data_IF_204680039637
#
_entry.id   IF_204680039637
#
_cell.length_a   1.000
_cell.length_b   1.000
_cell.length_c   1.000
_cell.angle_alpha   90.00
_cell.angle_beta   90.00
_cell.angle_gamma   90.00
#
_symmetry.space_group_name_H-M   'P 1'
#
loop_
_entity.id
_entity.type
_entity.pdbx_description
1 polymer ?
#
# COMPACT_ATOMS: atom_id res chain seq x y z
N UNK A 1 -14.92 -14.54 -6.81
CA UNK A 1 -15.40 -14.43 -6.00
C UNK A 1 -15.99 -13.37 -5.00
N UNK A 2 -17.16 -13.30 -4.90
CA UNK A 2 -18.02 -12.03 -4.17
C UNK A 2 -18.36 -12.45 -2.58
N UNK A 3 -18.63 -11.64 -1.63
CA UNK A 3 -18.99 -11.72 -0.24
C UNK A 3 -19.79 -9.99 0.23
N UNK A 4 -21.15 -10.18 1.17
CA UNK A 4 -21.40 -8.65 1.35
C UNK A 4 -20.22 -8.19 2.36
N UNK A 5 -20.89 -6.37 2.23
CA UNK A 5 -19.69 -5.95 2.42
C UNK A 5 -19.97 -5.84 4.31
N UNK A 6 -19.15 -6.35 5.33
CA UNK A 6 -19.42 -5.93 6.40
C UNK A 6 -20.28 -4.69 7.05
N UNK A 7 -21.53 -4.61 7.92
CA UNK A 7 -21.88 -3.52 8.36
C UNK A 7 -23.39 -2.45 7.11
N UNK A 8 -22.89 -3.61 6.05
CA UNK A 8 -23.77 -2.99 4.56
C UNK A 8 -24.27 -4.58 3.76
N UNK A 9 -24.97 -5.45 4.66
CA UNK A 9 -25.10 -6.94 4.27
C UNK A 9 -26.54 -6.37 3.40
N UNK A 10 -26.65 -7.08 2.35
CA UNK A 10 -27.93 -6.67 2.00
C UNK A 10 -27.81 -5.27 0.98
N UNK A 11 -27.11 -5.19 1.17
CA UNK A 11 -27.18 -3.96 0.49
C UNK A 11 -26.45 -3.20 -0.26
N UNK A 12 -24.87 -4.05 -0.19
CA UNK A 12 -23.72 -4.20 -0.98
C UNK A 12 -22.48 -4.81 -0.95
N UNK A 13 -21.90 -5.56 -1.86
CA UNK A 13 -20.70 -6.01 -2.17
C UNK A 13 -19.78 -6.35 -3.07
N UNK A 14 -18.80 -6.66 -2.54
CA UNK A 14 -17.28 -6.41 -2.81
C UNK A 14 -16.76 -7.69 -3.23
N UNK A 15 -15.98 -8.12 -4.65
CA UNK A 15 -15.21 -8.87 -5.06
C UNK A 15 -13.67 -8.32 -4.71
N UNK A 16 -13.40 -9.81 -5.47
CA UNK A 16 -12.01 -10.38 -4.77
C UNK A 16 -10.99 -9.28 -6.10
N UNK A 17 -11.48 -8.59 -6.73
CA UNK A 17 -10.93 -7.31 -7.68
C UNK A 17 -11.24 -5.84 -7.19
N UNK A 18 -11.75 -5.71 -6.04
CA UNK A 18 -12.31 -4.79 -5.60
C UNK A 18 -13.48 -4.28 -6.35
N UNK A 19 -14.15 -4.67 -7.31
CA UNK A 19 -14.85 -3.77 -7.76
C UNK A 19 -16.61 -3.95 -6.50
N UNK A 20 -16.85 -3.19 -6.22
CA UNK A 20 -18.09 -2.98 -5.23
C UNK A 20 -19.36 -2.75 -6.19
N UNK A 21 -20.34 -3.28 -5.45
CA UNK A 21 -21.83 -3.53 -6.07
C UNK A 21 -22.82 -3.23 -5.34
N UNK A 22 -23.81 -2.74 -5.34
CA UNK A 22 -24.84 -2.21 -5.07
C UNK A 22 -26.13 -3.51 -5.36
N UNK A 23 -26.61 -3.79 -4.62
CA UNK A 23 -28.24 -4.93 -4.19
C UNK A 23 -28.82 -4.47 -5.46
N UNK A 24 -29.80 -4.65 -5.63
CA UNK A 24 -31.22 -4.09 -6.06
C UNK A 24 -31.99 -3.72 -4.74
N UNK A 25 -32.89 -2.66 -4.62
CA UNK A 25 -33.72 -1.89 -3.71
C UNK A 25 -34.83 -1.37 -4.40
N UNK A 26 -35.35 -0.85 -3.82
CA UNK A 26 -36.08 0.50 -4.27
C UNK A 26 -36.16 1.51 -5.49
N UNK A 27 -34.72 2.16 -5.36
CA UNK A 27 -34.21 3.15 -6.17
C UNK A 27 -34.07 2.28 -7.89
N UNK A 28 -33.18 1.10 -7.44
CA UNK A 28 -32.62 -0.09 -8.17
C UNK A 28 -33.00 -1.01 -8.78
N UNK A 29 -33.73 -1.42 -9.60
CA UNK A 29 -34.58 -2.53 -10.03
C UNK A 29 -33.28 -3.75 -10.19
N UNK A 30 -32.65 -3.58 -10.71
CA UNK A 30 -30.99 -4.74 -11.04
C UNK A 30 -29.86 -4.08 -10.03
N UNK A 31 -28.99 -4.93 -10.16
CA UNK A 31 -27.92 -4.96 -8.82
C UNK A 31 -26.94 -3.78 -10.32
N UNK A 32 -26.43 -3.51 -9.76
CA UNK A 32 -25.35 -2.14 -9.96
C UNK A 32 -24.08 -2.35 -9.71
N UNK A 33 -22.76 -2.64 -10.27
CA UNK A 33 -21.50 -2.11 -10.28
C UNK A 33 -20.88 -0.71 -10.14
N UNK A 34 -20.85 -0.06 -8.76
CA UNK A 34 -20.50 1.18 -8.83
C UNK A 34 -19.42 1.21 -9.02
N UNK A 35 -19.04 3.22 -9.64
CA UNK A 35 -17.98 3.43 -9.90
C UNK A 35 -17.08 4.07 -9.42
N UNK A 36 -16.01 3.46 -8.84
CA UNK A 36 -15.38 3.79 -7.68
C UNK A 36 -14.58 5.47 -8.01
N UNK A 37 -14.19 6.41 -7.60
CA UNK A 37 -13.66 7.85 -8.03
C UNK A 37 -12.69 8.03 -6.92
N UNK A 38 -11.35 8.51 -7.77
CA UNK A 38 -10.37 8.31 -7.02
C UNK A 38 -10.09 10.00 -6.12
N UNK A 39 -9.18 10.14 -4.98
CA UNK A 39 -9.04 10.93 -4.29
C UNK A 39 -7.73 11.41 -4.76
N UNK A 40 -7.13 12.93 -4.26
CA UNK A 40 -5.93 13.39 -4.49
C UNK A 40 -4.82 12.42 -4.03
N UNK A 41 -4.95 11.71 -2.80
CA UNK A 41 -3.85 10.90 -2.21
C UNK A 41 -3.68 9.86 -2.92
N UNK A 42 -4.48 9.39 -4.23
CA UNK A 42 -4.06 8.41 -4.95
C UNK A 42 -5.21 6.92 -4.62
N UNK A 43 -5.57 7.09 -3.77
CA UNK A 43 -6.92 5.97 -2.98
C UNK A 43 -8.00 6.21 -3.75
N UNK A 44 -8.95 4.88 -4.62
CA UNK A 44 -10.22 5.00 -4.67
C UNK A 44 -11.22 4.66 -3.57
N UNK A 45 -12.59 5.41 -3.73
CA UNK A 45 -13.14 5.24 -2.83
C UNK A 45 -14.90 5.25 -3.55
N UNK A 46 -15.74 4.56 -2.70
CA UNK A 46 -17.15 4.93 -3.27
C UNK A 46 -18.12 5.19 -1.98
N UNK A 47 -19.30 5.84 -2.69
CA UNK A 47 -20.20 6.21 -1.43
C UNK A 47 -21.33 5.17 -1.50
N UNK A 48 -21.29 4.33 0.03
CA UNK A 48 -22.30 3.61 0.21
C UNK A 48 -23.83 4.50 0.92
N UNK A 49 -24.98 3.93 1.08
CA UNK A 49 -26.03 4.66 1.58
C UNK A 49 -26.64 3.82 2.45
N UNK A 50 -26.71 4.27 3.68
CA UNK A 50 -27.74 3.37 4.52
C UNK A 50 -28.33 4.30 5.65
N UNK A 51 -29.44 3.88 6.12
CA UNK A 51 -30.44 4.56 7.12
C UNK A 51 -30.42 6.02 6.73
N UNK A 52 -30.60 6.32 5.39
CA UNK A 52 -30.61 7.69 4.88
C UNK A 52 -29.33 8.61 4.99
N UNK A 53 -27.91 7.94 5.45
CA UNK A 53 -27.05 8.61 5.26
C UNK A 53 -26.51 8.16 4.14
N UNK A 54 -25.51 9.11 3.48
CA UNK A 54 -24.28 8.41 2.78
C UNK A 54 -22.47 8.91 3.63
N UNK A 55 -21.72 7.51 2.98
CA UNK A 55 -20.60 7.43 3.72
C UNK A 55 -19.59 6.64 2.77
N UNK A 56 -19.07 7.53 2.68
CA UNK A 56 -17.31 7.72 1.66
C UNK A 56 -16.94 6.39 2.14
N UNK A 57 -16.25 5.34 1.44
CA UNK A 57 -15.82 4.43 1.94
C UNK A 57 -14.41 3.62 1.10
N UNK A 58 -13.40 3.76 1.71
CA UNK A 58 -12.16 3.22 0.98
C UNK A 58 -12.32 2.02 0.08
N UNK A 59 -12.54 1.68 -1.01
CA UNK A 59 -12.25 0.12 -1.76
C UNK A 59 -11.58 -0.60 -0.77
N UNK A 60 -10.18 -0.78 -0.91
CA UNK A 60 -9.14 -1.33 -0.08
C UNK A 60 -9.42 -2.06 1.33
N UNK A 61 -10.57 -1.13 1.95
CA UNK A 61 -11.00 -1.18 3.31
C UNK A 61 -12.04 -2.18 2.79
N UNK A 62 -13.39 -2.01 1.83
CA UNK A 62 -14.24 -2.79 2.07
C UNK A 62 -13.44 -4.51 1.69
N UNK A 63 -12.55 -4.37 0.38
CA UNK A 63 -12.57 -5.06 0.04
C UNK A 63 -11.73 -6.18 1.55
N UNK A 64 -11.03 -5.93 2.46
CA UNK A 64 -9.79 -5.94 3.66
C UNK A 64 -11.16 -6.31 4.55
N UNK A 65 -12.00 -5.69 4.66
CA UNK A 65 -13.14 -6.20 5.35
C UNK A 65 -13.50 -7.27 5.15
N UNK A 66 -13.84 -7.53 3.98
CA UNK A 66 -14.97 -8.48 3.53
C UNK A 66 -13.80 -10.20 3.48
N UNK A 67 -12.76 -9.82 3.01
CA UNK A 67 -11.79 -11.09 3.10
C UNK A 67 -10.64 -11.34 3.69
N UNK A 68 -10.13 -10.44 4.35
CA UNK A 68 -8.98 -10.50 5.24
C UNK A 68 -9.81 -10.18 6.61
N UNK A 69 -8.75 -11.28 7.20
CA UNK A 69 -8.83 -10.97 9.13
C UNK A 69 -8.63 -9.51 9.64
N UNK A 70 -9.33 -8.80 9.76
CA UNK A 70 -9.56 -7.04 10.49
C UNK A 70 -9.05 -7.03 11.84
N UNK A 71 -8.00 -7.23 12.35
CA UNK A 71 -7.84 -7.33 13.90
C UNK A 71 -7.12 -5.59 14.14
N UNK A 72 -8.00 -5.42 15.29
CA UNK A 72 -7.51 -3.87 15.58
C UNK A 72 -5.82 -3.77 15.81
N UNK A 73 -5.58 -2.03 15.31
CA UNK A 73 -4.59 -1.95 15.51
C UNK A 73 -3.37 -2.57 14.00
N UNK A 74 -4.02 -3.28 13.11
CA UNK A 74 -3.56 -3.17 12.16
C UNK A 74 -4.07 -2.79 10.72
N UNK A 75 -3.54 -2.26 10.07
CA UNK A 75 -3.98 -1.30 8.43
C UNK A 75 -3.31 -2.05 7.45
N UNK A 76 -4.29 -1.84 5.97
CA UNK A 76 -4.45 -2.28 5.06
C UNK A 76 -3.21 -1.91 4.54
N UNK A 77 -2.24 -2.54 3.40
CA UNK A 77 -1.23 -2.33 2.96
C UNK A 77 -1.44 -2.56 1.47
N UNK A 78 -0.88 -1.95 0.29
CA UNK A 78 -0.76 -2.35 -0.99
C UNK A 78 0.73 -2.50 -1.43
N UNK A 79 0.51 -4.04 -1.18
CA UNK A 79 2.21 -4.88 -1.61
C UNK A 79 2.77 -4.70 -2.83
N UNK A 80 2.00 -3.59 -3.89
CA UNK A 80 2.72 -3.43 -4.93
C UNK A 80 3.08 -1.84 -5.09
N UNK A 81 2.71 -1.09 -3.59
CA UNK A 81 2.47 0.31 -3.70
C UNK A 81 1.63 0.85 -4.26
N UNK A 82 0.69 0.40 -5.03
CA UNK A 82 -0.09 0.96 -6.17
C UNK A 82 -1.67 1.34 -5.05
N UNK A 83 -1.92 2.34 -5.05
CA UNK A 83 -3.28 2.61 -4.11
C UNK A 83 -4.36 2.78 -4.82
N UNK A 84 -4.50 2.79 -6.38
CA UNK A 84 -5.49 1.87 -6.84
C UNK A 84 -5.31 0.75 -7.43
N UNK A 85 -4.85 -0.02 -6.86
CA UNK A 85 -4.99 -1.64 -7.16
C UNK A 85 -5.70 -2.28 -5.71
N UNK A 86 -6.81 -1.91 -6.07
CA UNK A 86 -7.59 -2.87 -4.71
C UNK A 86 -7.65 -4.28 -4.86
N UNK A 87 -7.11 -5.24 -5.72
CA UNK A 87 -7.22 -6.79 -5.97
C UNK A 87 -6.87 -7.15 -4.60
N UNK A 88 -7.23 -8.40 -4.07
CA UNK A 88 -7.10 -8.94 -2.80
C UNK A 88 -5.80 -9.58 -2.73
N UNK A 89 -5.27 -9.93 -3.75
CA UNK A 89 -3.74 -10.70 -4.16
C UNK A 89 -2.69 -9.10 -3.49
N UNK A 90 -3.18 -8.14 -3.97
CA UNK A 90 -2.31 -7.09 -3.24
C UNK A 90 -2.56 -6.30 -2.30
N UNK A 91 -3.47 -7.03 -1.63
CA UNK A 91 -4.05 -6.24 0.07
C UNK A 91 -3.46 -7.05 1.05
N UNK A 92 -2.88 -6.61 1.96
CA UNK A 92 -2.60 -7.34 3.46
C UNK A 92 -2.47 -6.39 4.68
N UNK A 93 -2.73 -7.38 5.69
CA UNK A 93 -3.05 -6.55 7.36
C UNK A 93 -1.81 -6.42 7.82
N UNK A 94 -1.05 -4.94 7.81
CA UNK A 94 0.33 -5.19 8.26
C UNK A 94 0.53 -4.01 9.82
N UNK A 95 1.19 -4.11 10.79
CA UNK A 95 1.43 -3.09 11.48
C UNK A 95 1.48 -1.90 11.26
N UNK A 96 1.61 -0.80 11.79
CA UNK A 96 1.79 0.62 11.67
C UNK A 96 3.32 0.92 11.07
N UNK A 97 4.16 0.04 11.49
CA UNK A 97 5.54 0.49 11.47
C UNK A 97 5.80 -0.56 10.51
N UNK A 98 5.23 -1.16 9.81
CA UNK A 98 5.71 -2.34 8.80
C UNK A 98 5.08 -1.23 7.68
N UNK A 99 3.79 -1.21 7.99
CA UNK A 99 3.30 -0.46 6.79
C UNK A 99 4.27 1.19 6.23
N UNK A 100 4.49 1.41 7.52
CA UNK A 100 5.42 2.94 6.89
C UNK A 100 6.87 2.33 6.38
N UNK A 101 7.30 1.57 6.91
CA UNK A 101 8.79 0.78 6.12
C UNK A 101 8.42 0.42 4.62
N UNK A 102 7.19 -0.17 4.54
CA UNK A 102 6.64 -0.70 3.09
C UNK A 102 6.82 0.58 2.38
N UNK A 103 5.87 1.54 2.29
CA UNK A 103 5.88 2.74 2.10
C UNK A 103 7.20 3.38 1.78
N UNK A 104 8.35 3.10 2.48
CA UNK A 104 9.53 3.85 2.10
C UNK A 104 10.14 3.12 0.86
N UNK A 105 10.61 1.49 0.84
CA UNK A 105 11.05 1.01 0.15
C UNK A 105 10.07 1.18 -1.10
N UNK A 106 9.03 0.77 -1.34
CA UNK A 106 7.67 0.43 -2.45
C UNK A 106 7.81 1.78 -3.08
N UNK A 107 7.21 2.69 -2.58
CA UNK A 107 6.37 4.10 -2.92
C UNK A 107 7.12 4.67 -3.91
N UNK A 108 8.90 4.85 -3.54
CA UNK A 108 10.08 5.82 -4.62
C UNK A 108 9.33 7.33 -3.75
N UNK A 109 8.54 7.43 -2.96
CA UNK A 109 7.84 8.82 -2.83
C UNK A 109 8.77 9.56 -1.30
N UNK A 110 9.72 8.78 -0.63
CA UNK A 110 10.74 8.65 0.16
C UNK A 110 11.94 8.50 -0.15
N UNK A 111 12.52 8.63 0.97
CA UNK A 111 13.90 8.41 1.50
C UNK A 111 14.56 7.23 1.15
N UNK A 112 13.99 5.94 0.49
CA UNK A 112 14.51 4.40 -0.08
C UNK A 112 14.40 4.88 -1.47
N UNK A 113 15.74 5.62 -2.25
CA UNK A 113 15.82 5.50 -3.77
C UNK A 113 16.95 4.00 -4.17
N UNK A 114 17.18 3.83 -2.96
CA UNK A 114 18.25 2.77 -3.13
C UNK A 114 17.93 0.90 -2.89
N UNK A 115 17.92 0.09 -3.52
CA UNK A 115 17.93 -1.44 -2.92
C UNK A 115 18.90 -1.57 -1.63
N UNK A 116 18.14 -2.72 -1.70
CA UNK A 116 18.88 -3.21 -0.13
C UNK A 116 20.61 -3.97 -0.44
N UNK A 117 20.36 -4.33 -1.82
CA UNK A 117 21.96 -4.28 -2.99
C UNK A 117 22.60 -3.41 -2.70
N UNK A 118 21.98 -2.13 -3.72
CA UNK A 118 22.55 -1.14 -3.40
C UNK A 118 23.18 -0.75 -2.50
N UNK A 119 22.24 -0.43 -1.46
CA UNK A 119 23.01 -0.18 0.10
C UNK A 119 23.75 -0.80 0.37
N UNK A 120 24.13 -2.08 0.03
CA UNK A 120 25.34 -3.19 0.43
C UNK A 120 26.54 -2.84 -0.46
N UNK A 121 26.10 -2.20 -1.56
CA UNK A 121 27.27 -1.68 -2.34
C UNK A 121 27.66 -0.32 -1.70
N UNK A 122 26.97 0.46 -1.82
CA UNK A 122 27.08 1.66 -1.07
C UNK A 122 28.16 1.60 -0.09
N UNK A 123 27.74 0.61 1.06
CA UNK A 123 28.56 0.43 2.33
C UNK A 123 30.33 -0.13 1.88
N UNK A 124 30.48 -1.30 1.20
CA UNK A 124 31.65 -1.76 0.54
C UNK A 124 32.29 -0.99 -0.20
N UNK A 125 31.87 0.41 -0.87
CA UNK A 125 32.53 1.01 -1.94
C UNK A 125 32.87 1.90 -0.85
N UNK A 126 32.23 2.41 0.45
CA UNK A 126 33.10 3.82 0.99
C UNK A 126 33.93 3.05 2.01
N UNK A 127 33.96 1.96 2.32
CA UNK A 127 34.80 0.55 2.87
C UNK A 127 36.07 1.24 2.00
N UNK A 128 36.23 0.96 1.08
CA UNK A 128 37.09 0.87 0.04
C UNK A 128 37.83 2.53 -0.66
N UNK A 129 37.27 3.07 0.31
CA UNK A 129 37.63 4.56 -0.15
C UNK A 129 36.97 5.42 -1.17
N UNK A 130 36.29 4.95 -1.27
CA UNK A 130 35.50 5.81 -2.84
C UNK A 130 34.83 7.47 -2.31
N UNK A 131 34.71 7.98 -2.46
CA UNK A 131 33.63 9.43 -1.70
C UNK A 131 32.29 9.52 -1.74
N UNK A 132 31.96 9.86 -1.08
CA UNK A 132 29.81 9.56 -0.63
C UNK A 132 29.43 10.25 -1.34
N UNK A 133 30.28 11.57 -1.90
CA UNK A 133 29.41 12.30 -3.14
C UNK A 133 29.75 11.83 -4.70
N UNK A 134 30.31 11.22 -4.63
CA UNK A 134 30.87 10.57 -6.12
C UNK A 134 29.86 9.26 -6.09
N UNK A 135 29.53 8.32 -5.34
CA UNK A 135 28.95 7.32 -5.26
C UNK A 135 27.43 8.42 -5.38
N UNK A 136 26.87 9.13 -4.07
CA UNK A 136 25.35 9.70 -4.04
C UNK A 136 25.26 10.18 -6.07
N UNK A 137 25.78 11.19 -6.62
CA UNK A 137 25.69 11.46 -7.97
C UNK A 137 25.39 10.18 -8.85
N UNK A 138 26.18 8.99 -8.28
CA UNK A 138 26.06 7.71 -9.36
C UNK A 138 24.49 7.16 -9.26
N UNK A 139 24.18 7.24 -7.98
CA UNK A 139 23.18 6.28 -7.26
C UNK A 139 21.71 6.99 -7.61
N UNK A 140 22.36 8.80 -7.78
CA UNK A 140 21.22 10.04 -7.95
C UNK A 140 20.17 10.36 -6.57
N UNK A 141 21.31 10.11 -5.46
CA UNK A 141 20.84 10.32 -4.45
C UNK A 141 21.60 11.56 -3.79
N UNK A 142 20.95 11.79 -2.76
CA UNK A 142 21.89 12.92 -1.77
C UNK A 142 22.73 12.21 -1.21
N UNK A 143 24.26 12.92 -0.64
CA UNK A 143 24.74 12.49 0.32
C UNK A 143 24.50 12.23 1.17
N UNK A 144 23.62 12.49 1.99
CA UNK A 144 23.42 12.47 3.46
C UNK A 144 22.41 10.96 3.39
N UNK A 145 21.70 10.54 2.48
CA UNK A 145 21.02 9.61 2.23
C UNK A 145 22.12 8.24 2.32
N UNK A 146 23.56 8.79 1.40
CA UNK A 146 24.80 7.42 1.54
C UNK A 146 25.38 7.38 2.86
N UNK A 147 25.10 8.80 3.61
CA UNK A 147 25.37 8.70 5.21
C UNK A 147 24.90 7.97 6.21
N UNK A 148 23.78 8.47 6.16
CA UNK A 148 23.02 7.35 6.49
C UNK A 148 22.77 5.72 6.43
N UNK A 149 23.06 5.26 5.38
CA UNK A 149 23.48 3.75 4.84
C UNK A 149 24.54 3.35 6.16
N UNK A 150 25.59 3.98 5.31
CA UNK A 150 27.13 3.41 5.97
C UNK A 150 26.62 3.81 7.46
N UNK A 151 26.01 4.99 8.47
CA UNK A 151 26.00 5.12 9.74
C UNK A 151 25.06 3.61 10.65
N UNK A 152 24.30 3.14 8.96
CA UNK A 152 22.62 2.35 9.59
C UNK A 152 21.65 3.17 10.11
N UNK A 153 21.73 4.10 10.42
CA UNK A 153 20.64 5.09 10.98
C UNK A 153 19.07 4.91 10.27
N UNK A 154 19.20 4.81 8.57
CA UNK A 154 18.01 4.83 7.89
C UNK A 154 17.92 3.51 7.32
N UNK A 155 18.59 2.44 7.28
CA UNK A 155 18.87 0.87 6.86
C UNK A 155 18.24 0.14 7.82
N UNK A 156 18.06 0.22 8.89
CA UNK A 156 17.97 -0.94 10.30
C UNK A 156 17.45 -2.45 10.27
N UNK A 157 16.47 -2.02 8.78
CA UNK A 157 15.73 -3.31 8.85
C UNK A 157 15.52 -4.18 7.80
N UNK A 158 17.15 -4.52 6.90
CA UNK A 158 17.36 -5.02 6.28
C UNK A 158 16.87 -6.76 5.62
N UNK A 159 15.87 -6.59 7.12
CA UNK A 159 15.60 -8.05 6.74
C UNK A 159 14.10 -8.40 6.35
N UNK A 160 13.47 -7.19 6.61
CA UNK A 160 12.23 -6.52 5.96
C UNK A 160 12.20 -6.31 4.72
N UNK A 161 12.87 -5.84 3.81
CA UNK A 161 13.62 -5.40 2.71
C UNK A 161 13.50 -6.52 1.67
N UNK A 162 13.80 -7.55 2.36
CA UNK A 162 13.93 -9.33 1.73
C UNK A 162 13.23 -10.02 1.42
N UNK A 163 11.87 -9.89 2.27
CA UNK A 163 10.53 -9.86 2.08
C UNK A 163 9.67 -9.55 0.48
N UNK A 164 10.05 -8.37 0.38
CA UNK A 164 9.23 -7.82 -0.65
C UNK A 164 10.31 -7.71 -2.23
N UNK A 165 11.28 -8.61 -2.50
CA UNK A 165 11.98 -9.25 -3.47
C UNK A 165 11.09 -9.81 -4.70
N UNK A 166 10.02 -10.57 -4.25
CA UNK A 166 9.29 -10.52 -4.69
C UNK A 166 8.58 -10.36 -5.87
N UNK A 167 8.21 -9.09 -5.74
CA UNK A 167 6.97 -8.27 -5.93
C UNK A 167 7.75 -7.29 -7.39
N UNK A 168 8.20 -7.73 -8.24
CA UNK A 168 8.75 -6.45 -9.41
C UNK A 168 7.90 -7.02 -10.83
#
# INVERSE_FOLDING_TARGET
MRKDIPNFEGLYAVDIDGNVYAYPNLAHRNEKQLKPRLRKNGYLYVSLRKDGKTIDSMVHRLVAKAFLDCVDGLQVNHINGKRADNRLVNLEMVTPSHNYLHGMFVNKNGIAKLTHEQAEEVKRRVALGERQVDIAKEFNVFKQTINQIVRGTGYKNSKIAMQYKGVA
#
